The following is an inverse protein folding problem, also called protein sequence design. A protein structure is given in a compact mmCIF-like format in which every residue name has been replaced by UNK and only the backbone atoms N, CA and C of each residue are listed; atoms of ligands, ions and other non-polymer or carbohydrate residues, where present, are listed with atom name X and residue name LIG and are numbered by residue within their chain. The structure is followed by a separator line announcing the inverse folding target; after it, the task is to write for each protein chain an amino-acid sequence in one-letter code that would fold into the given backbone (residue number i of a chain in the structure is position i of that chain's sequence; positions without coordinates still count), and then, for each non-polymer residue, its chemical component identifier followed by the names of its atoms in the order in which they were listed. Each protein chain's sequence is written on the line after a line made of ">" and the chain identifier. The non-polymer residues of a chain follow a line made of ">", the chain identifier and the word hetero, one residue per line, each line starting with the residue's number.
data_IF_664688734717
#
_entry.id   IF_664688734717
#
_cell.length_a   1.000
_cell.length_b   1.000
_cell.length_c   1.000
_cell.angle_alpha   90.00
_cell.angle_beta   90.00
_cell.angle_gamma   90.00
#
_symmetry.space_group_name_H-M   'P 1'
#
loop_
_entity.id
_entity.type
_entity.pdbx_description
1 polymer ?
#
# COMPACT_ATOMS: atom_id res chain seq x y z
N UNK A 1 -3.36 -5.42 49.86
CA UNK A 1 -2.52 -6.86 50.06
C UNK A 1 -1.57 -7.17 49.30
N UNK A 2 -0.48 -7.52 49.20
CA UNK A 2 0.57 -7.21 48.58
C UNK A 2 0.50 -8.93 47.98
N UNK A 3 -0.16 -8.87 47.04
CA UNK A 3 0.31 -10.17 45.84
C UNK A 3 0.37 -9.77 44.61
N UNK A 4 0.61 -8.37 44.58
CA UNK A 4 0.73 -7.61 42.91
C UNK A 4 2.33 -7.89 42.55
N UNK A 5 2.99 -8.74 42.75
CA UNK A 5 4.24 -8.68 42.50
C UNK A 5 5.14 -9.99 41.95
N UNK A 6 4.12 -11.21 41.95
CA UNK A 6 4.96 -12.63 41.51
C UNK A 6 3.78 -12.83 40.76
N UNK A 7 4.22 -12.58 38.93
CA UNK A 7 3.92 -13.25 37.94
C UNK A 7 4.21 -12.59 36.64
N UNK A 8 5.18 -11.65 37.14
CA UNK A 8 6.23 -11.17 35.56
C UNK A 8 7.16 -11.92 35.47
N UNK A 9 6.55 -13.47 34.69
CA UNK A 9 7.19 -14.55 33.99
C UNK A 9 7.10 -14.71 32.63
N UNK A 10 7.70 -13.98 31.90
CA UNK A 10 8.37 -13.63 30.81
C UNK A 10 7.33 -15.46 29.65
N UNK A 11 6.93 -14.92 28.41
CA UNK A 11 7.21 -15.81 27.54
C UNK A 11 6.00 -16.77 27.55
N UNK A 12 4.33 -16.47 26.56
CA UNK A 12 3.78 -17.36 25.94
C UNK A 12 2.79 -16.28 25.76
N UNK A 13 1.87 -15.58 24.70
CA UNK A 13 2.57 -16.47 23.28
C UNK A 13 1.55 -15.03 22.55
N UNK A 14 1.81 -15.10 20.88
CA UNK A 14 1.10 -13.82 20.04
C UNK A 14 -0.21 -14.19 19.87
N UNK A 15 -1.03 -15.89 20.75
CA UNK A 15 -2.09 -15.96 20.67
C UNK A 15 -2.82 -15.64 21.45
N UNK A 16 -2.11 -14.99 23.19
CA UNK A 16 -2.95 -14.11 23.91
C UNK A 16 -3.39 -13.14 23.62
N UNK A 17 -2.50 -11.93 22.99
CA UNK A 17 -2.43 -11.02 22.50
C UNK A 17 -4.02 -11.36 21.04
N UNK A 18 -4.22 -12.24 20.40
CA UNK A 18 -4.87 -12.32 19.69
C UNK A 18 -6.09 -12.56 20.44
N UNK A 19 -6.29 -12.93 21.50
CA UNK A 19 -7.30 -13.37 22.27
C UNK A 19 -8.07 -12.17 22.77
N UNK A 20 -7.69 -11.57 23.56
CA UNK A 20 -7.76 -10.09 23.94
C UNK A 20 -8.32 -9.21 22.47
N UNK A 21 -7.66 -9.26 21.46
CA UNK A 21 -8.93 -8.07 20.53
C UNK A 21 -9.79 -8.64 20.09
N UNK A 22 -9.81 -10.30 20.03
CA UNK A 22 -11.25 -11.06 19.85
C UNK A 22 -12.55 -10.50 20.66
N UNK A 23 -11.97 -10.35 22.14
CA UNK A 23 -12.76 -9.91 23.39
C UNK A 23 -13.13 -8.54 23.85
N UNK A 24 -12.51 -7.73 22.60
CA UNK A 24 -12.50 -6.20 23.06
C UNK A 24 -14.38 -5.98 22.94
N UNK A 25 -14.81 -4.98 24.17
CA UNK A 25 -16.15 -4.51 23.23
C UNK A 25 -16.63 -3.92 21.72
N UNK A 26 -17.11 -4.85 21.71
CA UNK A 26 -17.39 -4.51 20.05
C UNK A 26 -19.05 -4.11 20.05
N UNK A 27 -19.16 -2.97 19.61
CA UNK A 27 -20.78 -2.33 18.97
C UNK A 27 -21.03 -3.42 18.53
N UNK A 28 -22.32 -3.62 18.78
CA UNK A 28 -23.32 -4.15 17.59
C UNK A 28 -23.48 -4.21 16.46
N UNK A 29 -23.47 -5.19 15.81
CA UNK A 29 -23.54 -4.62 14.46
C UNK A 29 -24.88 -4.10 13.80
N UNK A 30 -26.13 -4.50 14.54
CA UNK A 30 -27.37 -3.90 14.49
C UNK A 30 -27.97 -2.46 14.69
N UNK A 31 -26.74 -1.52 15.72
CA UNK A 31 -26.74 -0.29 15.45
C UNK A 31 -25.20 0.58 14.90
N UNK A 32 -24.49 0.36 13.85
CA UNK A 32 -23.84 0.78 12.78
C UNK A 32 -24.52 0.56 11.30
N UNK A 33 -24.44 1.81 10.98
CA UNK A 33 -25.03 2.09 9.69
C UNK A 33 -24.68 1.47 8.58
N UNK A 34 -24.94 0.55 7.90
CA UNK A 34 -24.14 -0.11 6.98
C UNK A 34 -23.36 0.48 5.69
N UNK A 35 -24.23 1.68 4.84
CA UNK A 35 -23.98 2.37 4.23
C UNK A 35 -24.38 3.90 4.93
N UNK A 36 -23.30 4.65 4.52
CA UNK A 36 -22.96 5.84 4.43
C UNK A 36 -23.39 6.49 3.49
N UNK A 37 -23.34 7.75 3.52
CA UNK A 37 -23.80 9.03 2.48
C UNK A 37 -23.06 8.75 0.73
N UNK A 38 -23.63 9.21 -0.51
CA UNK A 38 -23.38 8.56 -1.49
C UNK A 38 -21.53 9.42 -1.70
N UNK A 39 -21.32 10.77 -0.93
CA UNK A 39 -20.03 10.91 -0.84
C UNK A 39 -19.09 9.93 0.10
N UNK A 40 -19.62 9.52 1.30
CA UNK A 40 -18.97 8.64 2.50
C UNK A 40 -18.33 7.13 1.34
N UNK A 41 -19.59 6.71 0.35
CA UNK A 41 -19.21 5.17 -0.64
C UNK A 41 -17.96 5.79 -1.32
N UNK A 42 -18.21 7.18 -2.23
CA UNK A 42 -16.93 7.35 -2.90
C UNK A 42 -15.34 7.37 -2.40
N UNK A 43 -15.58 8.28 -1.29
CA UNK A 43 -14.31 8.54 -0.39
C UNK A 43 -13.98 7.06 -0.06
N UNK A 44 -14.78 5.65 0.29
CA UNK A 44 -14.39 4.26 0.77
C UNK A 44 -13.58 4.04 -0.68
N UNK A 45 -14.41 4.00 -2.00
CA UNK A 45 -14.29 2.79 -2.99
C UNK A 45 -12.34 3.97 -3.29
N UNK A 46 -12.14 5.61 -3.46
CA UNK A 46 -11.07 5.42 -3.42
C UNK A 46 -10.01 5.00 -2.29
N UNK A 47 -10.15 4.85 -1.25
CA UNK A 47 -9.32 3.90 -0.01
C UNK A 47 -9.35 2.92 -0.65
N UNK A 48 -10.16 2.12 -1.30
CA UNK A 48 -10.22 0.54 -1.59
C UNK A 48 -9.31 0.42 -2.99
N UNK A 49 -9.11 1.55 -3.70
CA UNK A 49 -8.74 1.36 -5.05
C UNK A 49 -7.17 2.08 -4.13
N UNK A 50 -6.35 2.75 -3.56
CA UNK A 50 -5.23 3.23 -2.78
C UNK A 50 -4.67 1.81 -2.02
N UNK A 51 -5.94 1.62 -1.71
CA UNK A 51 -5.17 0.42 -0.98
C UNK A 51 -4.58 -1.60 -1.13
N UNK A 52 -5.35 -1.47 -2.85
CA UNK A 52 -5.34 -2.73 -3.60
C UNK A 52 -3.76 -1.57 -4.87
N UNK A 53 -3.35 -0.84 -4.67
CA UNK A 53 -2.25 -0.42 -5.58
C UNK A 53 -1.06 -0.74 -5.25
N UNK A 54 -0.31 -1.71 -6.34
CA UNK A 54 1.09 -2.30 -6.57
C UNK A 54 1.12 -2.51 -8.05
N UNK A 55 0.30 -1.89 -8.94
CA UNK A 55 0.91 -2.18 -10.43
C UNK A 55 2.03 -1.89 -10.98
N UNK A 56 2.18 -0.48 -10.04
CA UNK A 56 3.91 -0.24 -10.51
C UNK A 56 5.05 -1.41 -10.49
N UNK A 57 4.78 -2.00 -9.25
CA UNK A 57 5.57 -3.37 -8.94
C UNK A 57 5.75 -4.21 -9.81
N UNK A 58 4.57 -4.87 -10.27
CA UNK A 58 4.67 -6.09 -11.23
C UNK A 58 5.39 -6.35 -12.29
N UNK A 59 5.77 -5.33 -12.62
CA UNK A 59 6.86 -5.85 -14.02
C UNK A 59 7.97 -5.75 -13.45
N UNK A 60 8.62 -4.52 -12.80
CA UNK A 60 9.77 -4.94 -11.88
C UNK A 60 10.37 -5.96 -11.19
N UNK A 61 9.05 -6.59 -10.52
CA UNK A 61 9.25 -8.15 -10.18
C UNK A 61 8.90 -9.27 -11.11
N UNK A 62 8.41 -9.12 -12.22
CA UNK A 62 8.59 -10.05 -13.12
C UNK A 62 9.76 -10.69 -13.72
N UNK A 63 10.41 -9.47 -13.76
CA UNK A 63 11.37 -9.04 -14.62
C UNK A 63 12.97 -10.07 -13.64
N UNK A 64 12.46 -10.53 -12.17
CA UNK A 64 13.67 -10.69 -10.99
C UNK A 64 12.96 -11.91 -10.52
N UNK A 65 12.02 -12.53 -11.52
CA UNK A 65 11.30 -14.03 -10.93
C UNK A 65 12.32 -14.72 -11.98
N UNK A 66 12.39 -16.44 -11.34
CA UNK A 66 13.24 -17.00 -12.05
C UNK A 66 12.70 -18.29 -13.07
N UNK A 67 11.05 -17.88 -12.66
CA UNK A 67 10.00 -18.32 -13.91
C UNK A 67 8.69 -17.11 -13.58
N UNK A 68 9.04 -16.16 -14.77
CA UNK A 68 8.51 -15.33 -15.06
C UNK A 68 6.56 -15.84 -15.24
N UNK A 69 6.84 -16.99 -15.84
CA UNK A 69 4.92 -17.53 -16.52
C UNK A 69 4.73 -17.67 -15.19
N UNK A 70 5.11 -18.06 -14.07
CA UNK A 70 4.34 -18.18 -12.69
C UNK A 70 3.75 -17.27 -12.55
N UNK A 71 3.81 -15.56 -13.32
CA UNK A 71 3.57 -14.53 -12.24
C UNK A 71 1.59 -14.35 -12.45
N UNK A 72 1.22 -15.17 -13.18
CA UNK A 72 -0.01 -14.67 -14.32
C UNK A 72 -0.98 -16.05 -13.38
N UNK A 73 -2.11 -16.02 -13.74
CA UNK A 73 -2.84 -17.47 -13.35
C UNK A 73 -3.78 -17.41 -12.43
N UNK A 74 -4.59 -18.77 -12.03
CA UNK A 74 -5.32 -18.46 -10.34
C UNK A 74 -4.26 -18.77 -9.57
N UNK A 75 -4.11 -19.55 -9.70
CA UNK A 75 -2.69 -19.72 -8.18
C UNK A 75 -1.45 -19.39 -8.81
N UNK A 76 -1.14 -18.01 -9.65
CA UNK A 76 -0.25 -17.18 -10.01
C UNK A 76 -0.04 -16.00 -8.58
N UNK A 77 1.27 -15.87 -8.39
CA UNK A 77 1.94 -14.77 -7.78
C UNK A 77 0.99 -13.89 -7.68
N UNK A 78 0.75 -13.07 -8.75
CA UNK A 78 -0.19 -11.71 -8.50
C UNK A 78 -1.60 -12.33 -7.68
N UNK A 79 -2.45 -13.39 -8.17
CA UNK A 79 -3.90 -13.70 -8.14
C UNK A 79 -3.65 -14.12 -6.12
N UNK A 80 -2.55 -14.85 -5.97
CA UNK A 80 -2.79 -15.36 -4.50
C UNK A 80 -2.21 -14.38 -3.64
N UNK A 81 -1.94 -13.29 -4.28
CA UNK A 81 -1.30 -12.12 -3.42
C UNK A 81 -2.32 -11.32 -3.06
N UNK A 82 -2.75 -10.80 -4.32
CA UNK A 82 -3.93 -9.37 -4.16
C UNK A 82 -5.40 -10.19 -3.36
N UNK A 83 -5.39 -11.56 -3.34
CA UNK A 83 -6.64 -11.96 -3.15
C UNK A 83 -6.21 -12.40 -1.42
N UNK A 84 -5.03 -12.94 -1.07
CA UNK A 84 -4.47 -12.69 0.42
C UNK A 84 -4.69 -11.33 1.05
N UNK A 85 -3.90 -10.23 0.21
CA UNK A 85 -4.08 -8.93 0.98
C UNK A 85 -5.17 -8.45 1.21
N UNK A 86 -6.25 -8.47 0.31
CA UNK A 86 -8.09 -8.21 0.41
C UNK A 86 -8.57 -9.21 1.22
N UNK A 87 -8.39 -9.97 1.91
CA UNK A 87 -9.09 -10.74 2.82
C UNK A 87 -8.34 -10.63 4.03
N UNK A 88 -6.92 -9.95 4.44
CA UNK A 88 -6.49 -9.05 5.31
C UNK A 88 -7.11 -7.78 5.62
N UNK A 89 -6.99 -6.76 4.84
CA UNK A 89 -7.76 -5.79 4.64
C UNK A 89 -9.44 -5.65 4.75
N UNK A 90 -9.85 -6.65 4.25
CA UNK A 90 -11.18 -6.66 4.67
C UNK A 90 -11.38 -6.70 6.33
N UNK A 91 -10.49 -7.75 6.66
CA UNK A 91 -11.00 -8.27 8.09
C UNK A 91 -10.45 -6.67 8.90
N UNK A 92 -9.35 -6.31 8.98
CA UNK A 92 -8.75 -5.33 9.90
C UNK A 92 -9.78 -3.87 9.73
N UNK A 93 -10.09 -4.09 8.04
CA UNK A 93 -11.17 -2.93 7.65
C UNK A 93 -12.37 -3.30 8.53
N UNK A 94 -13.45 -4.69 8.71
CA UNK A 94 -14.34 -4.98 9.80
C UNK A 94 -14.16 -4.52 11.26
N UNK A 95 -13.02 -5.57 11.77
CA UNK A 95 -12.59 -5.66 12.67
C UNK A 95 -12.31 -4.00 13.60
N UNK A 96 -11.72 -2.84 12.79
CA UNK A 96 -11.51 -1.53 12.89
C UNK A 96 -12.99 -0.69 13.13
N UNK A 97 -13.74 -0.63 12.15
CA UNK A 97 -15.24 -0.52 12.33
C UNK A 97 -15.95 -0.84 13.50
N UNK A 98 -16.46 -1.97 13.90
CA UNK A 98 -17.09 -1.97 14.78
C UNK A 98 -16.61 -2.14 16.41
N UNK A 99 -15.06 -1.57 16.13
CA UNK A 99 -14.65 -1.29 17.45
C UNK A 99 -14.59 0.08 17.83
N UNK A 100 -14.59 0.82 16.55
CA UNK A 100 -14.38 2.22 16.86
C UNK A 100 -15.46 2.92 16.32
N UNK A 101 -16.35 2.67 15.41
CA UNK A 101 -17.66 3.39 15.18
C UNK A 101 -17.46 4.57 14.57
N UNK A 102 -18.31 5.51 14.47
CA UNK A 102 -18.11 6.88 13.57
C UNK A 102 -16.96 7.93 14.59
N UNK A 103 -15.72 6.76 15.24
CA UNK A 103 -14.90 8.04 16.15
C UNK A 103 -13.52 7.35 15.58
N UNK A 104 -13.47 6.69 14.22
CA UNK A 104 -12.75 6.06 14.07
C UNK A 104 -11.80 7.63 13.35
N UNK A 105 -10.52 7.63 14.01
CA UNK A 105 -9.48 9.26 13.17
C UNK A 105 -8.84 8.16 11.79
N UNK A 106 -8.56 9.08 10.78
CA UNK A 106 -7.98 8.80 9.86
C UNK A 106 -6.53 7.78 9.50
N UNK A 107 -6.07 7.47 11.06
CA UNK A 107 -5.06 6.02 10.74
C UNK A 107 -5.71 5.20 12.13
N UNK A 108 -5.61 3.89 12.14
CA UNK A 108 -5.92 3.53 13.26
C UNK A 108 -4.88 3.84 14.71
N UNK A 109 -3.26 4.11 14.44
CA UNK A 109 -2.95 4.87 15.68
C UNK A 109 -2.97 5.60 16.04
N UNK A 110 -4.08 6.17 16.05
CA UNK A 110 -4.39 7.47 16.66
C UNK A 110 -5.60 7.10 17.56
N UNK A 111 -6.56 5.82 17.42
CA UNK A 111 -7.27 5.23 18.15
C UNK A 111 -6.72 4.56 19.40
N UNK A 112 -6.03 3.96 19.09
CA UNK A 112 -5.31 3.04 20.18
C UNK A 112 -4.65 4.26 21.70
N UNK A 113 -5.33 3.67 22.42
CA UNK A 113 -5.07 4.22 23.89
C UNK A 113 -3.40 3.45 24.06
N UNK A 114 -3.06 4.30 25.57
CA UNK A 114 -1.13 4.13 25.36
C UNK A 114 -1.22 3.24 26.73
N UNK A 115 -1.69 1.94 26.17
CA UNK A 115 -1.79 0.88 27.18
C UNK A 115 -0.05 0.32 27.33
N UNK A 116 0.37 -0.26 27.49
CA UNK A 116 1.66 -0.97 27.61
C UNK A 116 1.46 -2.19 26.08
N UNK A 117 0.25 -2.79 26.48
CA UNK A 117 0.08 -3.85 24.93
C UNK A 117 -0.20 -2.68 23.51
N UNK A 118 -0.75 -1.70 23.88
CA UNK A 118 -1.48 -0.89 22.52
C UNK A 118 0.23 -0.18 21.90
N UNK A 119 0.90 0.73 22.88
CA UNK A 119 2.23 0.76 23.13
C UNK A 119 3.29 0.07 21.84
N UNK A 120 3.23 -1.39 22.52
CA UNK A 120 4.01 -2.50 21.40
C UNK A 120 3.01 -2.60 20.15
N UNK A 121 2.33 -2.49 19.77
CA UNK A 121 1.48 -2.79 18.48
C UNK A 121 1.78 -1.47 17.81
N UNK A 122 1.89 0.11 18.63
CA UNK A 122 2.27 1.50 17.84
C UNK A 122 4.09 0.81 17.24
N UNK A 123 4.81 0.54 18.29
CA UNK A 123 6.07 0.06 17.50
C UNK A 123 6.16 -0.62 17.07
N UNK A 124 5.53 -1.71 16.70
CA UNK A 124 5.46 -2.70 15.58
C UNK A 124 5.24 -2.62 14.00
N UNK A 125 3.71 -1.42 14.06
CA UNK A 125 3.20 -0.77 12.93
C UNK A 125 4.18 0.42 12.50
N UNK A 126 5.15 0.83 13.10
CA UNK A 126 6.21 1.93 12.82
C UNK A 126 7.15 1.06 12.04
N UNK A 127 7.78 -0.25 12.83
CA UNK A 127 8.94 -0.57 11.83
C UNK A 127 7.62 -1.32 10.50
N UNK A 128 6.92 -1.59 10.70
CA UNK A 128 6.12 -2.25 9.06
C UNK A 128 6.49 -0.78 8.40
N UNK A 129 5.84 -0.19 8.58
CA UNK A 129 5.35 1.10 7.59
C UNK A 129 7.11 1.97 7.21
N UNK A 130 7.92 1.61 7.90
CA UNK A 130 9.17 2.15 7.79
C UNK A 130 9.58 1.19 6.67
N UNK A 131 9.24 -0.10 6.76
CA UNK A 131 10.00 -1.29 6.30
C UNK A 131 9.62 -1.21 4.87
N UNK A 132 8.08 -1.16 4.78
CA UNK A 132 7.28 -0.29 3.66
C UNK A 132 7.79 0.60 2.73
N UNK A 133 8.42 1.22 3.71
CA UNK A 133 8.50 2.56 2.12
C UNK A 133 10.10 2.11 1.76
N UNK A 134 10.95 1.66 2.19
CA UNK A 134 11.72 1.20 1.49
C UNK A 134 11.53 0.10 0.17
N UNK A 135 10.51 -0.57 0.59
CA UNK A 135 10.35 -1.87 -0.77
C UNK A 135 9.33 -0.43 -1.82
N UNK A 136 8.46 -0.23 -1.36
CA UNK A 136 8.02 1.34 -2.57
C UNK A 136 9.09 1.70 -2.93
N UNK A 137 9.74 2.51 -2.36
CA UNK A 137 11.00 2.69 -3.33
C UNK A 137 11.71 2.20 -4.51
N UNK A 138 11.71 0.98 -4.76
CA UNK A 138 12.32 0.21 -5.08
C UNK A 138 11.59 0.22 -6.56
N UNK A 139 10.56 0.38 -7.07
CA UNK A 139 9.89 0.26 -8.62
C UNK A 139 10.49 1.53 -8.84
N UNK A 140 10.04 2.93 -7.93
CA UNK A 140 10.52 3.92 -8.75
C UNK A 140 11.94 4.01 -8.84
N UNK A 141 12.94 3.81 -8.19
CA UNK A 141 13.81 3.93 -8.83
C UNK A 141 14.42 2.76 -9.42
N UNK A 142 13.83 1.66 -10.37
CA UNK A 142 14.46 0.98 -11.18
C UNK A 142 14.36 1.05 -12.24
N UNK A 143 12.54 1.84 -12.42
CA UNK A 143 12.00 2.46 -13.52
C UNK A 143 12.70 3.74 -13.86
N UNK A 144 13.21 4.73 -12.66
CA UNK A 144 13.34 5.99 -13.71
C UNK A 144 15.09 6.24 -12.96
N UNK A 145 15.53 5.20 -12.50
CA UNK A 145 16.95 5.69 -13.17
C UNK A 145 17.85 5.02 -14.17
N UNK A 146 16.79 4.10 -14.91
CA UNK A 146 17.59 4.08 -16.54
C UNK A 146 17.61 5.38 -16.92
N UNK A 147 16.03 5.88 -17.06
CA UNK A 147 15.93 7.48 -17.36
C UNK A 147 16.72 8.37 -17.16
N UNK A 148 17.36 8.95 -16.01
CA UNK A 148 18.54 9.43 -15.49
C UNK A 148 19.56 9.27 -15.67
N UNK A 149 19.84 7.88 -15.94
CA UNK A 149 21.27 7.28 -16.09
C UNK A 149 21.42 7.75 -17.62
N UNK A 150 20.98 7.47 -18.87
CA UNK A 150 21.20 7.75 -20.15
C UNK A 150 22.01 8.78 -20.72
N UNK A 151 20.92 10.24 -20.16
CA UNK A 151 21.84 11.30 -20.67
C UNK A 151 23.53 11.34 -19.96
N UNK A 152 23.76 11.17 -18.60
CA UNK A 152 24.77 11.32 -18.15
C UNK A 152 25.66 10.26 -18.90
N UNK A 153 25.54 9.39 -18.96
CA UNK A 153 26.42 7.75 -20.18
C UNK A 153 26.83 8.57 -21.33
N UNK A 154 25.94 9.18 -21.76
CA UNK A 154 26.48 9.91 -23.52
C UNK A 154 27.25 11.00 -23.20
N UNK A 155 27.39 11.35 -21.72
CA UNK A 155 28.69 12.45 -21.51
C UNK A 155 30.03 11.68 -21.36
N UNK A 156 30.20 10.42 -21.30
CA UNK A 156 31.56 9.48 -21.02
C UNK A 156 31.90 10.09 -19.89
N UNK A 157 30.61 9.91 -18.68
CA UNK A 157 31.09 10.70 -17.44
C UNK A 157 31.47 9.30 -16.40
N UNK A 158 32.50 9.68 -15.29
CA UNK A 158 33.51 9.08 -14.48
C UNK A 158 32.14 8.19 -13.97
N UNK A 159 32.62 6.89 -13.56
CA UNK A 159 32.01 6.03 -12.68
C UNK A 159 31.30 6.55 -11.10
N UNK A 160 33.03 6.89 -10.66
CA UNK A 160 32.20 7.78 -9.19
C UNK A 160 31.52 8.59 -9.34
N UNK A 161 31.22 9.44 -10.46
CA UNK A 161 30.11 10.52 -10.52
C UNK A 161 28.63 9.97 -10.77
N UNK A 162 28.68 9.06 -11.60
CA UNK A 162 27.29 7.89 -11.91
C UNK A 162 26.96 7.73 -10.46
N UNK A 163 27.54 6.97 -9.29
CA UNK A 163 27.19 6.47 -8.26
C UNK A 163 26.75 7.26 -7.39
N UNK A 164 27.49 8.57 -7.17
CA UNK A 164 27.25 9.65 -6.37
C UNK A 164 25.87 10.50 -6.76
N UNK A 165 25.49 10.68 -8.59
CA UNK A 165 24.42 10.76 -8.50
C UNK A 165 22.98 9.60 -8.54
N UNK A 166 23.65 8.62 -8.44
CA UNK A 166 22.62 7.30 -7.93
C UNK A 166 22.18 7.86 -6.60
N UNK A 167 22.74 7.89 -5.78
CA UNK A 167 22.87 8.31 -3.91
C UNK A 167 21.97 9.60 -4.04
N UNK A 168 21.99 10.66 -4.66
CA UNK A 168 21.72 11.68 -4.69
C UNK A 168 20.18 11.78 -5.33
N UNK A 169 19.93 10.71 -6.36
CA UNK A 169 18.57 10.70 -6.69
C UNK A 169 17.84 9.87 -5.67
N UNK A 170 18.30 8.91 -5.08
CA UNK A 170 17.35 8.28 -4.40
C UNK A 170 16.91 9.08 -3.29
N UNK A 171 17.73 10.11 -2.54
CA UNK A 171 17.53 11.45 -1.51
C UNK A 171 16.36 12.14 -2.07
N UNK A 172 16.70 12.64 -3.62
CA UNK A 172 15.84 13.42 -3.48
C UNK A 172 14.18 13.05 -3.81
N UNK A 173 13.84 11.66 -4.13
CA UNK A 173 12.85 11.13 -4.11
C UNK A 173 12.01 11.03 -2.27
N UNK A 174 13.08 11.05 -1.34
CA UNK A 174 12.56 11.25 0.00
C UNK A 174 12.32 12.42 0.33
N UNK A 175 13.11 13.12 -0.03
CA UNK A 175 13.17 14.39 0.14
C UNK A 175 11.66 15.01 -0.29
N UNK A 176 11.39 14.88 -1.64
CA UNK A 176 10.01 15.50 -2.66
C UNK A 176 8.81 14.48 -1.29
N UNK A 177 9.23 13.21 -1.03
CA UNK A 177 8.10 12.32 0.15
C UNK A 177 7.76 12.94 1.42
N UNK A 178 8.93 13.35 1.75
CA UNK A 178 9.10 14.44 2.91
C UNK A 178 8.40 15.70 3.10
N UNK A 179 8.35 16.47 1.59
CA UNK A 179 7.60 17.75 1.58
C UNK A 179 6.25 17.53 1.26
N UNK A 180 5.48 16.35 1.02
CA UNK A 180 4.03 15.94 0.14
C UNK A 180 3.51 15.56 1.73
N UNK A 181 4.34 14.93 2.53
CA UNK A 181 3.74 14.32 4.30
C UNK A 181 3.62 15.64 5.01
N UNK A 182 4.38 17.04 5.00
CA UNK A 182 4.37 18.15 5.59
C UNK A 182 3.43 19.01 5.12
N UNK A 183 2.91 18.81 3.61
CA UNK A 183 2.11 19.91 3.18
C UNK A 183 0.54 19.39 3.67
N UNK A 184 0.62 17.73 3.66
CA UNK A 184 -0.64 17.30 3.52
C UNK A 184 -1.05 16.34 4.83
N UNK A 185 -1.16 16.99 5.82
CA UNK A 185 -1.14 16.10 7.57
C UNK A 185 -2.89 14.92 7.40
N UNK A 186 -3.42 15.57 7.13
CA UNK A 186 -4.77 14.90 6.64
C UNK A 186 -5.04 13.33 6.16
N UNK A 187 -4.20 12.66 6.63
CA UNK A 187 -4.47 11.20 5.91
C UNK A 187 -5.69 10.59 5.17
N UNK A 188 -6.66 10.92 6.20
CA UNK A 188 -8.47 10.89 5.65
C UNK A 188 -9.00 10.78 4.34
N UNK A 189 -8.41 12.59 3.63
CA UNK A 189 -8.82 12.86 3.06
C UNK A 189 -7.74 12.60 1.46
N UNK A 190 -6.43 12.63 1.63
CA UNK A 190 -5.31 12.54 1.02
C UNK A 190 -5.01 11.05 0.09
N UNK A 191 -5.58 9.76 1.14
CA UNK A 191 -5.46 8.52 0.32
C UNK A 191 -6.90 8.40 -0.48
N UNK A 192 -8.25 9.03 -0.43
CA UNK A 192 -9.24 8.61 -1.28
C UNK A 192 -9.14 9.16 -2.44
N UNK A 193 -8.20 10.47 -2.37
CA UNK A 193 -8.45 11.24 -3.74
C UNK A 193 -7.35 10.54 -4.43
N UNK A 194 -5.86 10.56 -4.22
CA UNK A 194 -4.86 9.61 -4.54
C UNK A 194 -5.48 8.40 -5.07
N UNK A 195 -6.28 7.63 -4.43
CA UNK A 195 -7.06 6.02 -4.91
C UNK A 195 -7.91 6.63 -6.48
N UNK A 196 -8.94 7.59 -5.87
CA UNK A 196 -9.87 7.68 -7.17
C UNK A 196 -9.05 8.62 -8.55
N UNK A 197 -8.19 9.30 -8.27
CA UNK A 197 -7.18 10.08 -9.22
C UNK A 197 -6.44 9.51 -9.97
N UNK A 198 -5.05 9.24 -9.50
CA UNK A 198 -3.97 8.19 -9.77
C UNK A 198 -4.41 7.05 -9.67
N UNK A 199 -5.15 5.84 -8.65
CA UNK A 199 -5.27 5.07 -8.76
C UNK A 199 -6.57 4.02 -10.15
N UNK A 200 -7.22 5.09 -10.24
CA UNK A 200 -8.14 4.91 -11.22
C UNK A 200 -7.32 4.84 -12.53
N UNK A 201 -6.56 5.93 -13.00
CA UNK A 201 -6.03 6.30 -14.27
C UNK A 201 -5.02 5.39 -14.60
N UNK A 202 -4.43 4.59 -13.39
CA UNK A 202 -3.75 3.63 -13.42
C UNK A 202 -3.96 2.04 -13.67
N UNK A 203 -5.60 2.05 -13.11
CA UNK A 203 -5.81 0.50 -13.29
C UNK A 203 -6.84 0.51 -14.17
N UNK A 204 -7.62 1.40 -14.48
CA UNK A 204 -8.83 1.19 -15.94
C UNK A 204 -7.93 2.01 -17.02
N UNK A 205 -7.30 3.37 -17.10
CA UNK A 205 -6.74 4.23 -18.40
C UNK A 205 -5.91 3.17 -19.12
N UNK A 206 -4.39 3.38 -17.69
CA UNK A 206 -3.85 2.49 -18.66
C UNK A 206 -3.48 1.56 -19.12
N UNK A 207 -4.38 0.19 -18.99
CA UNK A 207 -4.44 -1.28 -19.23
C UNK A 207 -4.81 -0.52 -21.04
N UNK A 208 -6.18 -0.17 -20.75
CA UNK A 208 -7.31 0.36 -21.82
C UNK A 208 -6.40 1.18 -23.19
N UNK A 209 -5.38 1.97 -22.61
CA UNK A 209 -4.49 3.06 -23.66
C UNK A 209 -3.55 1.82 -24.15
N UNK A 210 -2.47 0.96 -23.18
CA UNK A 210 -1.93 0.26 -23.80
C UNK A 210 -2.32 -0.61 -24.70
N UNK A 211 -3.60 -1.59 -24.72
CA UNK A 211 -4.07 -2.19 -25.61
C UNK A 211 -4.55 -1.71 -26.65
N UNK A 212 -5.37 -0.57 -27.01
CA UNK A 212 -5.59 0.01 -27.89
C UNK A 212 -4.47 0.76 -28.96
N UNK A 213 -3.39 0.84 -28.39
CA UNK A 213 -1.97 1.20 -29.12
C UNK A 213 -1.28 -0.17 -29.32
N UNK A 214 -0.99 -0.76 -28.58
CA UNK A 214 -0.17 -2.33 -28.97
C UNK A 214 -1.52 -3.09 -30.22
N UNK A 215 -2.47 -2.83 -30.21
CA UNK A 215 -3.27 -3.59 -30.95
C UNK A 215 -3.72 -2.75 -32.30
N UNK A 216 -3.45 -1.32 -32.51
CA UNK A 216 -3.86 -0.45 -33.35
C UNK A 216 -3.63 -0.80 -34.69
N UNK A 217 -2.80 -1.70 -34.98
CA UNK A 217 -2.03 -1.76 -36.44
C UNK A 217 -2.73 -3.36 -36.86
N UNK A 218 -3.38 -4.25 -35.97
CA UNK A 218 -4.00 -5.60 -36.17
C UNK A 218 -5.56 -4.87 -36.64
N UNK A 219 -6.37 -3.57 -35.71
CA UNK A 219 -7.67 -3.17 -35.62
C UNK A 219 -7.75 -2.07 -37.20
N UNK A 220 -6.31 -1.40 -37.70
CA UNK A 220 -6.06 -1.00 -39.36
C UNK A 220 -6.26 -1.70 -39.87
N UNK A 221 -5.39 -2.73 -40.23
CA UNK A 221 -5.43 -3.86 -40.51
C UNK A 221 -6.79 -4.44 -41.35
N UNK A 222 -7.66 -4.81 -39.88
CA UNK A 222 -8.65 -5.54 -40.26
C UNK A 222 -10.07 -4.44 -41.18
N UNK A 223 -9.98 -3.40 -40.56
CA UNK A 223 -10.75 -2.29 -41.21
C UNK A 223 -10.50 -2.19 -42.63
N UNK A 224 -9.33 -1.81 -43.16
CA UNK A 224 -9.00 -1.94 -44.51
C UNK A 224 -9.06 -3.30 -45.36
N UNK A 225 -9.90 -4.42 -44.83
CA UNK A 225 -9.95 -5.49 -45.94
C UNK A 225 -11.42 -5.99 -45.54
N UNK A 226 -12.09 -4.92 -44.41
CA UNK A 226 -13.89 -4.96 -44.62
C UNK A 226 -14.50 -4.03 -46.20
#
# INVERSE_FOLDING_TARGET
>A
GPEGWICQKYSRSTLCQAHELATAQHIPTSQLPAVTNVNGVVMAAGSILYSLEGQAMVLPLENKMKHPKDMDGFNGVLSTGVSLVTLIYAACGFYGYITYGDQVQGSVTLNLSDTPLNFSVKCMLLCVVYSSFLIQQYPIVEMLWPMAKRPLRARNTKRAYITAFEYLFRFSIVFVALGLAWLIPNLDQIIPLVGVTAGMLLALVLPAVLEVVVFIEEWRANFTTL
#
